data_IF_223206791652
#
_entry.id   IF_223206791652
#
_cell.length_a   1.000
_cell.length_b   1.000
_cell.length_c   1.000
_cell.angle_alpha   90.00
_cell.angle_beta   90.00
_cell.angle_gamma   90.00
#
_symmetry.space_group_name_H-M   'P 1'
#
loop_
_entity.id
_entity.type
_entity.pdbx_description
1 polymer ?
#
# COMPACT_ATOMS: atom_id res chain seq x y z
N UNK A 1 -21.32 -10.42 -19.76
CA UNK A 1 -19.99 -9.59 -20.29
C UNK A 1 -19.40 -10.03 -21.63
N UNK A 2 -19.14 -8.59 -22.25
CA UNK A 2 -18.53 -9.15 -23.54
C UNK A 2 -17.24 -9.53 -23.58
N UNK A 3 -17.14 -11.24 -23.63
CA UNK A 3 -15.86 -11.61 -23.19
C UNK A 3 -14.75 -11.24 -24.63
N UNK A 4 -14.98 -11.28 -25.76
CA UNK A 4 -14.61 -11.23 -27.11
C UNK A 4 -13.41 -9.49 -26.27
N UNK A 5 -13.83 -8.59 -26.12
CA UNK A 5 -13.39 -7.49 -25.90
C UNK A 5 -12.92 -7.25 -24.25
N UNK A 6 -12.86 -8.59 -23.48
CA UNK A 6 -12.11 -8.76 -22.23
C UNK A 6 -10.82 -9.19 -22.79
N UNK A 7 -11.07 -10.21 -23.63
CA UNK A 7 -10.30 -11.37 -24.23
C UNK A 7 -9.26 -10.05 -24.69
N UNK A 8 -9.63 -9.58 -25.80
CA UNK A 8 -8.27 -9.18 -26.36
C UNK A 8 -8.06 -7.94 -25.72
N UNK A 9 -8.25 -7.21 -24.85
CA UNK A 9 -7.95 -6.54 -23.89
C UNK A 9 -6.35 -7.12 -22.76
N UNK A 10 -6.94 -8.24 -22.57
CA UNK A 10 -6.01 -9.08 -22.19
C UNK A 10 -4.60 -9.25 -22.92
N UNK A 11 -4.34 -9.66 -23.77
CA UNK A 11 -3.90 -10.16 -24.95
C UNK A 11 -3.40 -8.68 -25.30
N UNK A 12 -3.73 -7.50 -25.73
CA UNK A 12 -2.67 -6.13 -25.71
C UNK A 12 -2.02 -6.05 -24.94
N UNK A 13 -2.16 -6.64 -23.59
CA UNK A 13 -1.44 -6.45 -22.57
C UNK A 13 -0.29 -7.83 -22.08
N UNK A 14 -0.48 -8.72 -23.02
CA UNK A 14 0.51 -10.04 -23.05
C UNK A 14 0.65 -10.47 -22.48
N UNK A 15 -0.80 -10.89 -21.46
CA UNK A 15 -0.78 -11.71 -20.78
C UNK A 15 -0.79 -13.24 -21.25
N UNK A 16 -0.53 -14.50 -21.03
CA UNK A 16 -0.67 -15.87 -21.88
C UNK A 16 -1.73 -16.09 -22.42
N UNK A 17 -1.78 -17.36 -23.21
CA UNK A 17 -3.44 -17.90 -23.27
C UNK A 17 -3.72 -18.37 -22.01
N UNK A 18 -3.28 -19.06 -21.54
CA UNK A 18 -3.81 -19.76 -20.16
C UNK A 18 -4.29 -18.66 -18.94
N UNK A 19 -3.66 -17.66 -19.42
CA UNK A 19 -3.78 -16.55 -18.09
C UNK A 19 -5.64 -15.86 -18.46
N UNK A 20 -5.60 -15.37 -19.94
CA UNK A 20 -6.78 -15.08 -20.75
C UNK A 20 -7.71 -15.73 -20.37
N UNK A 21 -7.70 -17.26 -20.50
CA UNK A 21 -8.81 -18.04 -20.34
C UNK A 21 -9.09 -18.45 -18.60
N UNK A 22 -8.43 -17.84 -17.83
CA UNK A 22 -8.92 -18.27 -16.57
C UNK A 22 -9.25 -16.73 -16.09
N UNK A 23 -8.68 -15.70 -16.17
CA UNK A 23 -9.32 -14.37 -15.92
C UNK A 23 -10.73 -14.20 -16.96
N UNK A 24 -11.17 -15.14 -17.57
CA UNK A 24 -11.95 -14.69 -18.41
C UNK A 24 -13.06 -15.34 -17.74
N UNK A 25 -12.46 -16.59 -17.50
CA UNK A 25 -13.44 -17.54 -16.78
C UNK A 25 -14.45 -17.27 -15.41
N UNK A 26 -13.33 -16.20 -14.39
CA UNK A 26 -13.80 -16.35 -12.75
C UNK A 26 -15.04 -14.78 -13.08
N UNK A 27 -14.08 -13.93 -14.68
CA UNK A 27 -15.16 -12.18 -15.03
C UNK A 27 -16.30 -12.74 -15.16
N UNK A 28 -16.42 -14.18 -15.49
CA UNK A 28 -17.67 -14.68 -16.54
C UNK A 28 -18.33 -14.84 -15.67
N UNK A 29 -17.41 -15.58 -14.23
CA UNK A 29 -18.47 -16.22 -13.22
C UNK A 29 -19.15 -14.67 -11.94
N UNK A 30 -18.26 -13.96 -12.20
CA UNK A 30 -18.82 -12.31 -11.60
C UNK A 30 -19.72 -11.80 -12.31
N UNK A 31 -19.74 -11.45 -13.71
CA UNK A 31 -21.05 -10.75 -13.91
C UNK A 31 -22.34 -11.29 -14.55
N UNK A 32 -21.65 -12.73 -14.35
CA UNK A 32 -23.41 -14.02 -14.28
C UNK A 32 -24.12 -13.46 -12.80
N UNK A 33 -23.07 -14.05 -11.99
CA UNK A 33 -23.67 -13.60 -10.83
C UNK A 33 -24.19 -12.24 -10.55
N UNK A 34 -23.48 -10.93 -10.92
CA UNK A 34 -24.10 -9.68 -10.89
C UNK A 34 -25.62 -9.42 -11.74
N UNK A 35 -25.53 -10.19 -12.71
CA UNK A 35 -27.05 -10.27 -13.19
C UNK A 35 -28.02 -10.66 -12.51
N UNK A 36 -27.76 -11.97 -11.71
CA UNK A 36 -28.70 -12.26 -10.85
C UNK A 36 -29.09 -11.66 -9.26
N UNK A 37 -28.09 -10.74 -9.58
CA UNK A 37 -28.42 -9.83 -7.79
C UNK A 37 -29.28 -8.80 -7.74
N UNK A 38 -29.38 -7.98 -9.19
CA UNK A 38 -30.90 -7.23 -9.25
C UNK A 38 -30.00 -5.93 -9.23
N UNK A 39 -30.74 -5.07 -8.86
CA UNK A 39 -30.42 -3.24 -9.12
C UNK A 39 -29.19 -2.98 -8.07
N UNK A 40 -28.18 -3.60 -8.00
CA UNK A 40 -26.72 -3.02 -7.05
C UNK A 40 -25.33 -2.87 -7.83
N UNK A 41 -24.68 -1.94 -7.49
CA UNK A 41 -23.72 -1.22 -7.98
C UNK A 41 -23.00 -2.69 -8.22
N UNK A 42 -22.19 -2.80 -9.07
CA UNK A 42 -20.54 -4.10 -9.48
C UNK A 42 -19.40 -4.20 -8.23
N UNK A 43 -19.32 -2.62 -7.73
CA UNK A 43 -18.40 -2.45 -6.57
C UNK A 43 -19.11 -2.70 -5.19
N UNK A 44 -20.00 -2.75 -5.08
CA UNK A 44 -20.90 -3.01 -3.75
C UNK A 44 -21.38 -4.60 -3.96
N UNK A 45 -21.72 -5.01 -5.01
CA UNK A 45 -21.81 -6.46 -4.89
C UNK A 45 -21.14 -7.48 -5.10
N UNK A 46 -19.42 -6.37 -5.36
CA UNK A 46 -18.04 -7.22 -5.31
C UNK A 46 -17.81 -7.95 -4.03
N UNK A 47 -18.00 -7.56 -3.01
CA UNK A 47 -17.80 -7.52 -2.12
C UNK A 47 -18.91 -9.02 -1.04
N UNK A 48 -19.57 -8.89 -1.50
CA UNK A 48 -20.51 -10.35 -0.97
C UNK A 48 -20.16 -11.54 -2.15
N UNK A 49 -19.24 -11.24 -3.60
CA UNK A 49 -19.17 -12.23 -4.33
C UNK A 49 -17.40 -12.72 -3.99
N UNK A 50 -16.57 -11.38 -2.85
CA UNK A 50 -15.17 -12.06 -2.37
C UNK A 50 -15.88 -12.75 -1.93
N UNK A 51 -16.72 -12.69 -0.31
CA UNK A 51 -17.05 -13.93 0.51
C UNK A 51 -17.47 -15.45 -0.16
N UNK A 52 -18.29 -14.86 -0.97
CA UNK A 52 -18.05 -16.51 -2.28
C UNK A 52 -16.54 -16.60 -2.71
N UNK A 53 -15.97 -16.18 -3.19
CA UNK A 53 -14.82 -16.52 -3.48
C UNK A 53 -13.54 -17.34 -2.25
N UNK A 54 -13.74 -16.59 -1.41
CA UNK A 54 -13.26 -17.48 0.10
C UNK A 54 -13.57 -18.07 0.70
N UNK A 55 -15.66 -18.44 0.69
CA UNK A 55 -15.87 -19.87 0.87
C UNK A 55 -15.77 -21.23 0.03
N UNK A 56 -15.43 -20.93 -1.36
CA UNK A 56 -14.75 -21.96 -2.45
C UNK A 56 -14.08 -22.27 -2.78
N UNK A 57 -12.70 -21.56 -1.61
CA UNK A 57 -11.40 -21.34 -1.83
C UNK A 57 -10.65 -21.08 -3.16
N UNK A 58 -11.61 -19.73 -4.08
CA UNK A 58 -11.17 -18.96 -4.72
C UNK A 58 -10.48 -17.94 -5.00
N UNK A 59 -9.96 -17.61 -3.69
CA UNK A 59 -9.43 -16.77 -3.40
C UNK A 59 -8.19 -15.87 -3.87
N UNK A 60 -7.98 -16.34 -4.50
CA UNK A 60 -6.40 -16.12 -5.27
C UNK A 60 -5.92 -14.59 -5.90
N UNK A 61 -4.94 -14.07 -5.62
CA UNK A 61 -4.55 -12.46 -6.29
C UNK A 61 -4.71 -12.69 -7.66
N UNK A 62 -5.01 -13.66 -8.28
CA UNK A 62 -5.02 -13.47 -9.74
C UNK A 62 -6.47 -13.46 -10.17
N UNK A 63 -7.33 -14.28 -8.92
CA UNK A 63 -8.84 -13.97 -9.37
C UNK A 63 -9.24 -12.12 -9.05
N UNK A 64 -8.50 -12.21 -7.92
CA UNK A 64 -9.16 -10.37 -7.44
C UNK A 64 -8.50 -9.65 -8.81
N UNK A 65 -7.54 -9.64 -9.36
CA UNK A 65 -6.40 -9.34 -10.37
C UNK A 65 -7.32 -9.44 -11.79
N UNK A 66 -7.96 -9.91 -11.66
CA UNK A 66 -8.91 -10.23 -13.05
C UNK A 66 -9.83 -9.39 -12.88
N UNK A 67 -10.55 -9.11 -11.33
CA UNK A 67 -11.73 -8.36 -11.58
C UNK A 67 -11.12 -7.07 -11.59
N UNK A 68 -9.83 -6.57 -11.05
CA UNK A 68 -9.25 -5.09 -11.12
C UNK A 68 -9.32 -4.81 -12.70
N UNK A 69 -8.99 -5.46 -13.42
CA UNK A 69 -8.45 -5.30 -15.30
C UNK A 69 -10.04 -5.45 -15.60
N UNK A 70 -10.78 -6.02 -15.23
CA UNK A 70 -12.39 -5.91 -15.75
C UNK A 70 -13.03 -4.37 -15.12
N UNK A 71 -12.35 -3.93 -14.28
CA UNK A 71 -13.12 -2.90 -13.90
C UNK A 71 -12.51 -1.54 -14.84
N UNK A 72 -11.51 -1.98 -15.07
CA UNK A 72 -10.43 -1.30 -16.08
C UNK A 72 -10.83 -1.00 -17.72
N UNK A 73 -11.55 -2.44 -17.91
CA UNK A 73 -11.68 -2.73 -19.10
C UNK A 73 -12.92 -1.85 -19.48
N UNK A 74 -14.33 -1.93 -18.26
CA UNK A 74 -15.18 -1.00 -18.68
C UNK A 74 -14.93 0.09 -18.04
N UNK A 75 -13.34 0.68 -17.41
CA UNK A 75 -13.97 2.02 -17.11
C UNK A 75 -14.41 2.06 -15.76
N UNK A 76 -14.87 1.69 -15.34
CA UNK A 76 -15.40 1.26 -14.16
C UNK A 76 -14.54 1.72 -12.67
N UNK A 77 -13.91 2.93 -12.26
CA UNK A 77 -13.15 3.16 -11.22
C UNK A 77 -13.54 3.03 -10.00
N UNK A 78 -15.67 2.55 -9.65
CA UNK A 78 -15.38 1.81 -8.56
C UNK A 78 -15.43 0.48 -8.10
N UNK A 79 -15.40 -0.69 -9.39
CA UNK A 79 -15.06 -1.76 -9.22
C UNK A 79 -14.05 -2.21 -8.86
N UNK A 80 -12.84 -1.08 -10.11
CA UNK A 80 -11.40 -1.49 -10.09
C UNK A 80 -10.95 -1.24 -8.57
N UNK A 81 -11.48 0.40 -7.76
CA UNK A 81 -11.06 0.64 -6.50
C UNK A 81 -11.34 -0.59 -5.58
N UNK A 82 -12.65 -1.16 -5.60
CA UNK A 82 -12.94 -2.28 -4.57
C UNK A 82 -12.20 -3.30 -5.28
N UNK A 83 -11.89 -3.80 -6.08
CA UNK A 83 -10.87 -5.06 -6.55
C UNK A 83 -9.58 -5.03 -5.46
N UNK A 84 -8.84 -3.32 -5.91
CA UNK A 84 -7.65 -3.13 -5.80
C UNK A 84 -7.48 -3.09 -3.54
N UNK A 85 -8.86 -3.01 -3.18
CA UNK A 85 -8.70 -2.73 -1.70
C UNK A 85 -8.19 -4.32 -1.27
N UNK A 86 -9.28 -4.89 -1.60
CA UNK A 86 -9.01 -6.27 -0.96
C UNK A 86 -8.15 -6.63 -1.46
N UNK A 87 -7.16 -6.68 -2.33
CA UNK A 87 -5.56 -7.31 -2.34
C UNK A 87 -4.55 -6.43 -1.85
N UNK A 88 -4.59 -5.10 -1.56
CA UNK A 88 -3.75 -4.23 -1.26
C UNK A 88 -3.38 -4.70 0.03
N UNK A 89 -1.80 -4.51 0.12
CA UNK A 89 -1.60 -5.36 1.60
C UNK A 89 -2.01 -6.59 1.56
N UNK A 90 -2.54 -7.59 0.83
CA UNK A 90 -2.71 -9.25 1.28
C UNK A 90 -1.40 -10.07 2.14
N UNK A 91 -0.27 -9.42 1.28
CA UNK A 91 1.02 -10.55 1.65
C UNK A 91 1.54 -10.03 2.75
N UNK A 92 1.05 -8.82 4.20
CA UNK A 92 1.63 -8.69 5.01
C UNK A 92 1.40 -9.04 6.44
N UNK A 93 0.62 -10.06 6.22
CA UNK A 93 0.38 -10.87 7.24
C UNK A 93 1.31 -11.95 7.44
N UNK A 94 1.19 -12.48 5.99
CA UNK A 94 2.23 -13.79 5.83
C UNK A 94 3.59 -13.08 6.34
N UNK A 95 3.65 -12.52 5.75
CA UNK A 95 5.30 -11.55 5.77
C UNK A 95 5.65 -11.50 7.58
N UNK A 96 4.75 -10.84 8.21
CA UNK A 96 4.61 -11.00 9.68
C UNK A 96 4.97 -12.00 10.10
N UNK A 97 4.27 -13.36 10.04
CA UNK A 97 4.61 -14.49 10.39
C UNK A 97 5.43 -15.31 10.15
N UNK A 98 6.24 -15.38 8.74
CA UNK A 98 7.42 -15.67 8.55
C UNK A 98 8.83 -14.59 8.99
N UNK A 99 8.49 -13.61 8.33
CA UNK A 99 9.39 -12.85 9.48
C UNK A 99 9.94 -13.04 11.26
N UNK A 100 8.59 -13.31 12.00
CA UNK A 100 8.89 -13.81 13.23
C UNK A 100 9.51 -15.20 13.45
N UNK A 101 9.05 -15.93 12.79
CA UNK A 101 10.14 -17.02 12.37
C UNK A 101 11.37 -16.87 12.16
N UNK A 102 11.62 -16.50 11.43
CA UNK A 102 12.93 -15.88 10.84
C UNK A 102 14.04 -15.22 12.20
N UNK A 103 13.14 -14.55 12.90
CA UNK A 103 14.19 -13.81 14.02
C UNK A 103 13.66 -14.45 15.30
N UNK A 104 12.63 -15.35 15.80
CA UNK A 104 12.04 -15.63 16.93
C UNK A 104 12.64 -17.66 17.00
N UNK A 105 12.62 -17.79 15.93
CA UNK A 105 12.51 -19.00 15.38
C UNK A 105 10.48 -19.40 15.58
N UNK A 106 9.99 -20.86 14.86
CA UNK A 106 9.21 -21.01 14.34
C UNK A 106 8.29 -21.42 15.90
N UNK A 107 9.14 -22.14 16.91
CA UNK A 107 8.15 -22.19 18.34
C UNK A 107 7.49 -21.27 18.83
N UNK A 108 8.56 -20.18 18.56
CA UNK A 108 8.04 -19.17 19.64
C UNK A 108 7.28 -17.95 18.62
N UNK A 109 7.18 -18.21 17.68
CA UNK A 109 6.22 -17.24 16.64
C UNK A 109 5.02 -18.14 16.87
N UNK A 110 4.90 -19.56 17.05
CA UNK A 110 3.68 -20.44 16.88
C UNK A 110 2.94 -20.48 18.13
N UNK A 111 3.92 -19.87 19.12
CA UNK A 111 3.30 -20.13 20.67
C UNK A 111 2.98 -18.60 20.88
N UNK A 112 3.01 -17.31 19.89
CA UNK A 112 2.99 -15.99 20.11
C UNK A 112 1.39 -15.50 19.69
N UNK A 113 1.24 -16.55 18.44
CA UNK A 113 0.34 -16.27 17.51
C UNK A 113 -0.77 -17.22 17.70
N UNK A 114 -0.82 -18.45 18.79
CA UNK A 114 -1.51 -19.20 18.84
C UNK A 114 -3.09 -19.27 19.30
N UNK A 115 -3.89 -19.85 18.71
CA UNK A 115 -5.19 -19.47 18.57
C UNK A 115 -5.84 -18.31 17.35
N UNK A 116 -4.59 -17.58 17.23
CA UNK A 116 -4.98 -16.76 15.87
C UNK A 116 -5.38 -17.13 14.46
N UNK A 117 -7.04 -16.48 13.85
CA UNK A 117 -7.26 -16.87 12.29
C UNK A 117 -6.33 -16.20 11.60
N UNK A 118 -6.25 -16.88 10.75
CA UNK A 118 -5.92 -16.33 9.43
C UNK A 118 -6.81 -15.67 8.46
N UNK A 119 -6.38 -14.14 8.17
CA UNK A 119 -7.17 -13.77 8.16
C UNK A 119 -6.91 -13.87 6.22
N UNK A 120 -8.04 -14.35 5.57
CA UNK A 120 -8.11 -14.62 3.90
C UNK A 120 -8.01 -13.76 3.14
N UNK A 121 -7.30 -13.60 1.74
CA UNK A 121 -7.24 -12.40 1.15
C UNK A 121 -8.88 -12.25 0.42
N UNK A 122 -8.98 -11.21 0.27
CA UNK A 122 -9.94 -10.94 0.16
C UNK A 122 -11.06 -10.00 1.10
N UNK A 123 -10.42 -10.39 2.49
CA UNK A 123 -11.18 -9.90 3.44
C UNK A 123 -11.20 -8.37 3.55
N UNK A 124 -12.81 -8.06 3.90
CA UNK A 124 -13.02 -6.26 3.57
C UNK A 124 -11.53 -5.44 4.30
N UNK A 125 -11.27 -4.17 4.28
CA UNK A 125 -10.50 -3.55 4.89
C UNK A 125 -11.03 -3.25 6.11
N UNK A 126 -12.66 -2.95 6.53
CA UNK A 126 -13.06 -2.48 8.00
C UNK A 126 -12.83 -4.06 8.88
N UNK A 127 -12.14 -4.87 8.69
CA UNK A 127 -12.52 -5.82 9.40
C UNK A 127 -10.85 -6.16 9.17
N UNK A 128 -9.99 -5.74 8.87
CA UNK A 128 -7.88 -6.37 9.03
C UNK A 128 -7.95 -5.70 10.21
N UNK A 129 -8.58 -4.15 10.98
CA UNK A 129 -7.54 -3.83 12.03
C UNK A 129 -7.47 -4.52 13.08
N UNK A 130 -8.89 -4.72 13.61
CA UNK A 130 -8.98 -5.49 14.73
C UNK A 130 -7.98 -7.03 14.60
N UNK A 131 -7.55 -7.92 13.81
CA UNK A 131 -6.95 -9.22 13.23
C UNK A 131 -5.46 -8.10 13.81
N UNK A 132 -4.93 -7.38 12.85
CA UNK A 132 -3.74 -6.91 12.86
C UNK A 132 -2.92 -6.17 14.14
N UNK A 133 -4.26 -5.48 14.87
CA UNK A 133 -4.30 -5.17 16.38
C UNK A 133 -4.11 -5.76 17.49
N UNK A 134 -4.57 -6.88 17.68
CA UNK A 134 -4.09 -8.34 18.36
C UNK A 134 -3.02 -8.77 17.86
N UNK A 135 -2.47 -9.17 16.82
CA UNK A 135 -0.77 -9.43 15.95
C UNK A 135 -0.14 -9.17 16.96
N UNK A 136 -0.19 -7.34 16.56
CA UNK A 136 1.09 -7.05 17.08
C UNK A 136 0.77 -6.54 18.41
N UNK A 137 -0.34 -6.26 19.38
CA UNK A 137 0.14 -6.61 20.60
C UNK A 137 0.75 -7.29 20.99
N UNK A 138 0.34 -8.63 20.87
CA UNK A 138 0.90 -10.16 21.31
C UNK A 138 2.31 -10.11 21.18
N UNK A 139 2.49 -9.54 19.45
CA UNK A 139 3.88 -9.63 19.46
C UNK A 139 5.27 -8.57 20.03
N UNK A 140 4.47 -7.58 20.36
CA UNK A 140 5.11 -6.25 20.79
C UNK A 140 5.20 -6.86 22.65
N UNK A 141 4.28 -7.28 23.22
CA UNK A 141 4.24 -7.65 24.80
C UNK A 141 4.80 -8.55 24.74
N UNK A 142 5.40 -10.04 24.00
CA UNK A 142 6.15 -10.52 24.33
C UNK A 142 7.50 -10.45 24.06
N UNK A 143 8.00 -10.05 22.59
CA UNK A 143 9.16 -9.51 22.50
C UNK A 143 9.38 -8.30 21.20
N UNK A 144 9.12 -7.44 22.71
CA UNK A 144 8.94 -5.88 22.03
C UNK A 144 10.41 -5.43 20.87
N UNK A 145 11.74 -5.76 20.96
CA UNK A 145 12.55 -5.29 20.54
C UNK A 145 12.52 -6.16 19.31
N UNK A 146 11.98 -7.43 19.51
CA UNK A 146 12.04 -8.43 18.03
C UNK A 146 11.10 -7.75 16.94
N UNK A 147 9.99 -7.48 17.79
CA UNK A 147 8.59 -6.66 17.10
C UNK A 147 9.14 -5.01 16.53
N UNK A 148 9.72 -4.16 16.77
CA UNK A 148 10.33 -2.96 16.50
C UNK A 148 11.27 -3.73 14.99
N UNK A 149 12.06 -4.97 15.37
CA UNK A 149 12.98 -5.11 14.03
C UNK A 149 12.50 -5.53 13.18
N UNK A 150 11.38 -6.33 13.49
CA UNK A 150 10.18 -7.06 12.49
C UNK A 150 9.07 -5.96 11.36
N UNK A 151 8.86 -5.16 12.11
CA UNK A 151 8.58 -4.13 11.24
C UNK A 151 9.24 -3.23 10.68
N UNK A 152 10.75 -2.72 11.52
CA UNK A 152 11.23 -1.82 10.72
C UNK A 152 11.85 -2.35 9.52
N UNK A 153 11.71 -3.80 9.29
CA UNK A 153 12.20 -4.52 7.88
C UNK A 153 10.91 -4.64 6.84
N UNK A 154 10.02 -3.81 7.42
CA UNK A 154 9.10 -3.80 6.70
C UNK A 154 8.18 -5.58 6.00
N UNK A 155 7.04 -5.07 5.84
CA UNK A 155 5.61 -6.40 5.87
C UNK A 155 5.31 -6.32 4.32
N UNK A 156 5.74 -5.13 3.34
CA UNK A 156 5.06 -5.21 2.36
C UNK A 156 6.43 -5.85 1.26
N UNK A 157 5.63 -6.77 0.15
CA UNK A 157 6.49 -7.16 -0.64
C UNK A 157 7.21 -5.83 -1.57
N UNK A 158 8.56 -5.45 -1.22
CA UNK A 158 9.05 -4.50 -2.22
C UNK A 158 10.61 -5.05 -3.02
N UNK A 159 10.33 -5.67 -4.02
CA UNK A 159 11.90 -6.13 -4.41
C UNK A 159 12.68 -5.38 -5.05
N UNK A 160 13.79 -5.61 -5.17
CA UNK A 160 15.00 -4.64 -5.54
C UNK A 160 14.22 -4.01 -7.13
N UNK A 161 13.93 -5.15 -7.73
CA UNK A 161 13.83 -4.66 -9.17
C UNK A 161 13.17 -3.09 -9.24
N UNK A 162 11.80 -3.20 -8.56
CA UNK A 162 11.38 -1.94 -8.73
C UNK A 162 11.76 -0.67 -8.28
N UNK A 163 13.19 -0.88 -7.71
CA UNK A 163 14.06 0.39 -7.45
C UNK A 163 15.51 0.66 -8.38
N UNK A 164 15.29 0.08 -9.19
CA UNK A 164 16.56 0.22 -10.37
C UNK A 164 16.53 1.44 -11.07
N UNK A 165 15.21 1.61 -11.49
CA UNK A 165 15.35 3.16 -12.37
C UNK A 165 15.63 3.97 -11.54
N UNK A 166 15.26 4.34 -9.97
CA UNK A 166 15.85 5.32 -8.94
C UNK A 166 17.80 5.04 -8.67
N UNK A 167 18.07 3.76 -8.50
CA UNK A 167 19.35 3.57 -8.49
C UNK A 167 20.47 4.18 -9.41
N UNK A 168 19.77 3.88 -10.69
CA UNK A 168 20.69 4.57 -11.76
C UNK A 168 20.12 5.68 -11.97
N UNK A 169 19.23 6.77 -11.56
CA UNK A 169 19.10 8.33 -11.80
C UNK A 169 20.09 8.57 -10.73
N UNK A 170 20.06 7.82 -9.68
CA UNK A 170 21.06 8.32 -8.44
C UNK A 170 22.33 8.75 -9.22
N UNK A 171 22.88 7.05 -9.10
CA UNK A 171 24.79 7.05 -9.98
C UNK A 171 24.76 8.54 -10.85
N UNK A 172 23.69 8.93 -11.81
CA UNK A 172 23.92 9.65 -12.86
C UNK A 172 23.66 11.34 -11.93
N UNK A 173 23.68 11.34 -10.78
CA UNK A 173 23.43 12.45 -10.23
C UNK A 173 24.58 12.74 -9.80
N UNK A 174 24.75 14.25 -9.50
CA UNK A 174 26.33 14.84 -9.12
C UNK A 174 26.34 14.59 -7.60
N UNK A 175 24.92 15.10 -6.73
CA UNK A 175 25.22 14.36 -5.50
C UNK A 175 23.79 14.27 -4.65
N UNK A 176 23.46 13.87 -3.61
CA UNK A 176 21.95 13.53 -3.11
C UNK A 176 21.50 14.72 -3.27
N UNK A 177 21.60 16.02 -3.24
CA UNK A 177 20.95 16.92 -2.91
C UNK A 177 20.47 17.16 -4.35
N UNK A 178 21.43 17.33 -5.84
CA UNK A 178 20.84 17.00 -6.78
C UNK A 178 19.62 15.79 -7.11
N UNK A 179 19.86 14.60 -6.92
CA UNK A 179 18.70 13.53 -7.23
C UNK A 179 17.80 13.92 -6.45
N UNK A 180 17.56 14.82 -5.11
CA UNK A 180 16.49 14.76 -4.53
C UNK A 180 15.61 16.01 -5.19
N UNK A 181 16.38 16.85 -5.91
CA UNK A 181 15.44 17.55 -7.08
C UNK A 181 15.17 17.61 -8.04
N UNK A 182 15.73 16.51 -8.74
CA UNK A 182 15.63 15.10 -9.81
C UNK A 182 13.80 14.73 -9.27
N UNK A 183 13.91 13.99 -8.08
CA UNK A 183 13.01 12.99 -8.05
C UNK A 183 11.68 13.97 -7.78
N UNK A 184 11.68 14.86 -7.42
CA UNK A 184 10.83 16.00 -6.96
C UNK A 184 10.00 16.51 -8.15
N UNK A 185 11.12 16.84 -9.21
CA UNK A 185 10.55 17.37 -10.76
C UNK A 185 9.58 16.33 -10.78
N UNK A 186 10.77 15.24 -11.17
CA UNK A 186 10.14 13.52 -11.88
C UNK A 186 8.47 13.53 -11.24
N UNK A 187 8.37 13.42 -10.11
CA UNK A 187 6.76 13.18 -9.21
C UNK A 187 6.16 14.31 -9.72
N UNK A 188 6.26 15.86 -10.01
CA UNK A 188 5.76 16.83 -10.27
C UNK A 188 4.42 16.75 -11.62
N UNK A 189 5.47 16.03 -12.68
CA UNK A 189 5.48 15.70 -14.23
C UNK A 189 4.30 14.42 -14.30
N UNK A 190 4.77 13.69 -13.05
CA UNK A 190 4.02 12.25 -13.18
C UNK A 190 2.71 12.69 -13.07
N UNK A 191 2.47 13.63 -11.80
CA UNK A 191 1.17 13.93 -10.92
C UNK A 191 0.06 14.94 -11.88
N UNK A 192 0.75 15.55 -12.72
CA UNK A 192 0.48 16.50 -13.58
C UNK A 192 0.09 15.49 -14.89
N UNK A 193 0.78 14.97 -15.60
CA UNK A 193 0.21 13.96 -16.22
C UNK A 193 -0.68 12.86 -15.86
N UNK A 194 -0.83 12.74 -14.79
CA UNK A 194 -2.04 12.09 -14.30
C UNK A 194 -3.18 12.70 -13.96
N UNK A 195 -3.23 13.93 -13.77
CA UNK A 195 -4.42 14.65 -13.69
C UNK A 195 -4.71 15.19 -15.02
N UNK A 196 -3.80 15.32 -16.28
CA UNK A 196 -4.60 15.59 -17.43
C UNK A 196 -5.26 14.47 -18.32
N UNK A 197 -4.83 13.27 -18.26
CA UNK A 197 -5.66 12.10 -18.52
C UNK A 197 -6.26 11.46 -18.20
N UNK A 198 -7.08 12.29 -16.85
CA UNK A 198 -7.76 11.49 -15.43
C UNK A 198 -7.69 10.26 -15.08
N UNK A 199 -5.90 10.08 -14.98
CA UNK A 199 -6.00 9.00 -14.59
C UNK A 199 -5.70 8.90 -12.52
N UNK A 200 -6.22 7.52 -11.95
CA UNK A 200 -5.19 7.38 -10.42
C UNK A 200 -3.90 7.45 -10.54
N UNK A 201 -3.49 8.58 -9.50
CA UNK A 201 -2.40 7.84 -8.89
C UNK A 201 -2.49 6.93 -7.65
N UNK A 202 -1.79 5.83 -8.22
CA UNK A 202 -2.40 4.07 -6.85
C UNK A 202 -3.93 4.39 -7.47
N UNK A 203 -4.33 4.94 -6.40
CA UNK A 203 -5.94 4.96 -6.10
C UNK A 203 -6.79 6.38 -5.35
N UNK A 204 -6.23 7.28 -5.80
CA UNK A 204 -6.23 8.60 -5.34
C UNK A 204 -6.46 9.66 -6.82
N UNK A 205 -7.50 10.94 -6.98
CA UNK A 205 -7.40 11.69 -8.02
C UNK A 205 -6.44 12.60 -7.45
N UNK A 206 -5.90 13.14 -8.87
CA UNK A 206 -5.20 14.50 -8.65
C UNK A 206 -5.50 15.48 -9.72
N UNK A 207 -6.04 16.36 -8.11
CA UNK A 207 -6.31 18.00 -8.53
C UNK A 207 -5.74 19.07 -8.71
N UNK A 208 -5.86 20.51 -9.48
CA UNK A 208 -4.98 20.98 -9.09
C UNK A 208 -4.59 21.15 -7.58
N UNK A 209 -4.87 21.29 -6.78
CA UNK A 209 -4.92 21.63 -5.22
C UNK A 209 -4.30 20.51 -4.83
N UNK A 210 -4.48 19.52 -5.09
CA UNK A 210 -3.13 18.20 -4.91
C UNK A 210 -2.02 18.48 -5.34
N UNK A 211 -2.03 18.41 -6.63
CA UNK A 211 -0.48 19.47 -7.22
C UNK A 211 0.14 20.04 -6.39
N UNK A 212 -0.47 21.37 -6.47
CA UNK A 212 -0.09 22.30 -5.47
C UNK A 212 0.41 22.04 -4.04
N UNK A 213 -0.58 21.30 -3.43
CA UNK A 213 -0.43 20.77 -2.09
C UNK A 213 1.35 20.79 -2.36
N UNK A 214 0.95 19.10 -2.57
CA UNK A 214 2.08 18.12 -3.36
C UNK A 214 3.74 19.35 -3.42
N UNK A 215 3.64 20.37 -4.17
CA UNK A 215 4.48 21.41 -4.82
C UNK A 215 5.26 22.34 -3.87
N UNK A 216 4.00 22.42 -2.93
CA UNK A 216 4.64 23.48 -1.56
C UNK A 216 5.11 22.60 -0.46
N UNK A 217 5.07 21.65 -0.32
CA UNK A 217 5.91 20.87 0.62
C UNK A 217 7.30 20.09 -0.42
N UNK A 218 8.61 20.38 0.42
CA UNK A 218 9.37 19.37 -0.47
C UNK A 218 10.04 18.65 0.84
N UNK A 219 9.20 17.78 1.89
CA UNK A 219 9.16 16.47 2.27
C UNK A 219 8.35 15.90 1.62
N UNK A 220 7.26 15.79 0.84
CA UNK A 220 6.63 15.17 0.01
C UNK A 220 7.26 14.79 -1.52
N UNK A 221 7.64 13.59 -1.37
CA UNK A 221 7.88 13.05 -2.80
C UNK A 221 9.76 13.31 -2.75
N UNK A 222 10.45 14.50 -2.44
CA UNK A 222 11.96 14.72 -2.44
C UNK A 222 12.23 14.25 -1.21
N UNK A 223 11.81 14.53 0.11
CA UNK A 223 12.46 14.78 0.69
C UNK A 223 13.80 15.81 1.28
N UNK A 224 13.97 16.20 2.62
CA UNK A 224 14.83 17.42 3.11
C UNK A 224 15.98 17.13 3.77
N UNK A 225 17.13 16.81 3.07
CA UNK A 225 17.74 16.33 3.50
C UNK A 225 18.61 17.48 4.90
N UNK A 226 19.15 16.97 6.36
CA UNK A 226 20.06 17.67 6.81
C UNK A 226 21.03 16.78 7.50
N UNK A 227 22.26 17.09 7.06
CA UNK A 227 23.44 16.19 7.73
C UNK A 227 23.44 15.19 6.66
N UNK A 228 23.40 13.90 7.09
CA UNK A 228 23.63 12.47 6.77
C UNK A 228 21.35 12.25 6.83
N UNK A 229 20.75 12.69 7.45
CA UNK A 229 19.18 12.24 7.61
C UNK A 229 18.47 13.08 6.17
N UNK A 230 17.77 12.07 5.91
CA UNK A 230 16.82 12.81 4.63
C UNK A 230 15.13 12.73 5.63
N UNK A 231 14.60 13.94 5.72
CA UNK A 231 12.97 14.11 6.63
C UNK A 231 12.23 13.64 5.22
N UNK A 232 11.13 13.12 5.25
CA UNK A 232 10.08 12.55 4.11
C UNK A 232 9.10 12.84 5.08
N UNK A 233 7.95 12.96 4.44
CA UNK A 233 6.58 13.22 4.58
C UNK A 233 5.63 12.42 3.72
N UNK A 234 4.40 12.06 4.03
CA UNK A 234 3.59 11.26 3.21
C UNK A 234 3.08 12.12 2.14
N UNK A 235 2.38 11.70 0.98
CA UNK A 235 1.31 12.36 0.82
C UNK A 235 -0.19 11.73 1.64
N UNK A 236 -0.80 12.36 1.62
CA UNK A 236 -2.46 11.99 2.21
C UNK A 236 -2.80 10.91 0.87
N UNK A 237 -3.34 9.49 1.82
CA UNK A 237 -3.94 8.46 1.07
C UNK A 237 -5.18 9.00 0.35
N UNK A 238 -5.72 10.00 0.37
CA UNK A 238 -7.02 10.57 -0.01
C UNK A 238 -6.59 11.80 -0.07
N UNK A 239 -6.01 12.29 -0.99
CA UNK A 239 -5.43 13.77 -0.78
C UNK A 239 -6.69 15.02 -0.47
N UNK A 240 -7.17 14.51 -1.75
CA UNK A 240 -8.57 15.87 -2.17
C UNK A 240 -9.71 16.06 -1.47
N UNK A 241 -10.26 14.27 -0.40
CA UNK A 241 -10.69 14.32 1.02
C UNK A 241 -10.01 15.21 2.14
N UNK A 242 -8.86 14.40 1.94
CA UNK A 242 -7.76 15.32 3.44
C UNK A 242 -8.18 16.67 3.64
N UNK A 243 -7.89 17.52 1.92
CA UNK A 243 -7.91 18.69 1.93
C UNK A 243 -9.09 20.02 2.37
N UNK A 244 -10.28 18.91 2.00
CA UNK A 244 -11.48 19.25 2.46
C UNK A 244 -11.91 19.05 3.37
N UNK A 245 -11.66 17.94 4.40
CA UNK A 245 -12.05 17.83 5.64
C UNK A 245 -11.62 18.70 6.66
N UNK A 246 -12.38 19.12 7.76
CA UNK A 246 -12.32 20.05 8.92
C UNK A 246 -12.22 19.19 10.02
N UNK A 247 -12.93 18.09 10.22
CA UNK A 247 -12.47 17.34 11.14
C UNK A 247 -11.12 16.82 11.59
N UNK A 248 -10.56 16.84 12.34
CA UNK A 248 -9.02 16.13 12.41
C UNK A 248 -8.70 14.43 12.64
N UNK A 249 -9.84 14.34 13.35
CA UNK A 249 -10.04 12.33 13.36
C UNK A 249 -10.25 12.08 11.65
N UNK A 250 -11.67 12.54 10.95
CA UNK A 250 -11.26 12.26 9.67
C UNK A 250 -10.09 12.60 8.34
N UNK A 251 -9.87 13.56 9.10
CA UNK A 251 -8.36 13.59 7.53
C UNK A 251 -7.37 12.82 8.19
N UNK A 252 -6.94 12.67 9.23
CA UNK A 252 -6.24 11.36 9.91
C UNK A 252 -6.50 9.93 9.12
N UNK A 253 -7.89 9.86 9.00
CA UNK A 253 -8.32 8.78 8.51
C UNK A 253 -7.91 8.79 6.86
N UNK A 254 -8.29 9.92 6.16
CA UNK A 254 -7.73 10.30 4.75
C UNK A 254 -6.54 10.23 4.77
N UNK A 255 -5.37 10.52 5.64
CA UNK A 255 -4.13 10.60 5.64
C UNK A 255 -3.88 9.07 5.22
N UNK A 256 -4.14 7.93 6.22
CA UNK A 256 -3.56 7.20 6.14
C UNK A 256 -4.18 6.05 5.00
N UNK A 257 -2.59 5.63 4.62
CA UNK A 257 -2.26 4.34 3.63
C UNK A 257 -2.41 3.05 4.19
N UNK A 258 -1.88 2.80 5.07
CA UNK A 258 -2.47 1.10 5.35
C UNK A 258 -3.73 0.85 5.53
N UNK A 259 -3.75 -0.30 4.39
CA UNK A 259 -4.98 -1.29 4.43
C UNK A 259 -5.29 -2.31 5.99
N UNK A 260 -4.23 -2.45 6.62
CA UNK A 260 -4.39 -2.80 7.73
C UNK A 260 -4.65 -2.05 9.44
N UNK A 261 -4.06 -0.59 8.80
CA UNK A 261 -4.90 0.58 9.88
C UNK A 261 -5.67 1.25 9.75
N UNK A 262 -6.09 1.93 8.43
CA UNK A 262 -6.90 3.56 8.24
C UNK A 262 -8.25 2.63 8.50
N UNK A 263 -8.95 2.06 8.93
CA UNK A 263 -10.36 1.28 9.19
C UNK A 263 -10.90 1.77 10.28
N UNK A 264 -9.14 1.46 11.44
CA UNK A 264 -8.77 1.69 12.48
C UNK A 264 -9.80 3.35 13.45
N UNK A 265 -9.22 4.55 12.18
CA UNK A 265 -9.05 5.59 12.75
C UNK A 265 -10.44 6.10 12.33
N UNK A 266 -11.64 5.47 11.83
CA UNK A 266 -13.07 5.95 11.73
C UNK A 266 -13.91 6.19 12.98
N UNK A 267 -12.75 5.47 14.11
CA UNK A 267 -13.81 5.80 15.50
C UNK A 267 -12.98 6.40 15.97
N UNK A 268 -11.80 7.33 15.81
CA UNK A 268 -10.75 8.45 16.10
C UNK A 268 -9.73 7.91 16.16
N UNK A 269 -9.22 7.80 17.57
CA UNK A 269 -7.97 7.33 17.75
C UNK A 269 -7.74 5.74 17.72
N UNK A 270 -6.85 5.29 16.75
CA UNK A 270 -6.71 3.72 16.57
C UNK A 270 -6.10 3.07 17.76
N UNK A 271 -6.80 1.99 18.23
CA UNK A 271 -6.41 1.13 18.90
C UNK A 271 -5.19 0.12 18.58
N UNK A 272 -4.55 0.21 17.68
CA UNK A 272 -3.25 -0.31 16.73
C UNK A 272 -2.07 0.45 17.46
N UNK A 273 -0.92 -0.06 18.20
CA UNK A 273 -0.18 0.14 18.47
C UNK A 273 1.14 1.08 17.35
N UNK A 274 1.26 2.26 17.83
CA UNK A 274 2.31 3.20 16.46
C UNK A 274 2.96 2.37 16.09
N UNK A 275 3.86 1.40 16.83
CA UNK A 275 4.79 0.63 16.27
C UNK A 275 4.73 0.15 15.45
N UNK A 276 3.74 -0.24 15.07
CA UNK A 276 3.29 -0.49 13.70
C UNK A 276 3.79 -0.03 12.68
N UNK A 277 3.92 1.61 12.61
CA UNK A 277 4.29 2.00 11.69
C UNK A 277 6.00 1.95 11.39
N UNK A 278 6.79 1.60 11.91
CA UNK A 278 7.77 0.95 11.72
C UNK A 278 7.91 0.08 9.83
N UNK A 279 6.73 -0.13 9.64
CA UNK A 279 6.24 -0.81 8.76
C UNK A 279 6.44 0.22 7.31
N UNK A 280 5.90 1.30 8.14
CA UNK A 280 5.72 2.27 6.80
C UNK A 280 7.34 3.25 6.65
N UNK A 281 7.87 2.91 7.81
CA UNK A 281 9.11 3.71 7.98
C UNK A 281 10.02 3.01 6.97
N UNK A 282 10.15 1.35 6.95
CA UNK A 282 10.53 0.59 6.32
C UNK A 282 10.46 0.73 4.57
N UNK A 283 9.16 1.00 4.49
CA UNK A 283 8.67 1.00 3.21
C UNK A 283 9.30 2.63 2.44
N UNK A 284 9.42 3.34 3.37
CA UNK A 284 10.22 4.72 2.74
C UNK A 284 11.98 4.77 2.62
N UNK A 285 12.59 3.52 3.14
CA UNK A 285 13.77 3.54 3.13
C UNK A 285 14.58 2.70 2.76
N UNK A 286 13.02 2.03 1.34
CA UNK A 286 13.69 0.82 0.61
C UNK A 286 14.19 0.84 -0.85
N UNK A 287 13.94 2.55 -1.24
CA UNK A 287 14.98 2.82 -2.24
C UNK A 287 16.10 3.28 -1.87
N UNK A 288 15.88 3.79 -0.98
CA UNK A 288 17.80 4.41 -0.54
C UNK A 288 19.08 3.66 -0.14
N UNK A 289 18.00 1.53 0.90
CA UNK A 289 18.70 0.22 1.03
C UNK A 289 19.13 0.12 -0.67
N UNK A 290 17.95 0.29 -1.10
CA UNK A 290 18.60 -0.28 -3.21
C UNK A 290 19.89 0.79 -3.75
N UNK A 291 19.75 1.98 -3.55
CA UNK A 291 20.49 2.68 -4.33
C UNK A 291 22.34 2.49 -3.20
N UNK A 292 21.88 2.68 -2.09
CA UNK A 292 23.43 2.18 -1.36
C UNK A 292 23.84 1.10 -1.06
N UNK A 293 22.98 -0.25 -1.90
CA UNK A 293 22.81 -1.70 -1.45
C UNK A 293 23.36 -2.25 -0.52
N UNK A 294 23.35 -1.46 0.75
CA UNK A 294 23.05 -1.72 2.40
C UNK A 294 21.69 -1.51 2.92
N UNK A 295 21.49 -2.03 4.57
CA UNK A 295 20.15 -1.43 5.21
C UNK A 295 20.27 -0.29 5.26
N UNK A 296 19.62 0.19 5.58
CA UNK A 296 19.24 1.94 6.26
C UNK A 296 18.22 1.78 7.45
N UNK A 297 18.62 2.71 8.28
CA UNK A 297 17.96 2.90 9.48
C UNK A 297 16.60 4.11 9.15
N UNK A 298 15.60 3.96 9.57
CA UNK A 298 14.66 4.86 9.59
C UNK A 298 13.35 4.87 10.78
N UNK A 299 13.64 5.79 11.10
CA UNK A 299 12.63 6.13 12.61
C UNK A 299 11.30 7.11 11.90
N UNK A 300 10.28 6.92 12.56
CA UNK A 300 9.29 7.14 13.24
C UNK A 300 9.09 8.54 13.61
N UNK A 301 8.62 9.63 13.36
CA UNK A 301 8.69 11.23 13.74
C UNK A 301 7.37 11.31 13.94
N UNK A 302 6.07 10.95 13.07
CA UNK A 302 4.84 11.49 13.59
C UNK A 302 4.41 10.74 12.52
N UNK A 303 3.17 10.49 13.37
CA UNK A 303 2.04 8.74 12.67
C UNK A 303 0.77 9.67 12.97
N UNK A 304 -0.55 9.52 12.10
CA UNK A 304 -1.69 9.50 12.25
C UNK A 304 -2.05 8.62 12.89
N UNK A 305 -1.52 7.50 13.25
CA UNK A 305 -1.99 6.68 14.34
C UNK A 305 -1.50 6.69 15.82
N UNK A 306 -0.96 7.69 15.89
CA UNK A 306 -0.45 8.29 17.23
C UNK A 306 -1.22 9.30 17.55
N UNK A 307 -1.91 10.39 16.52
CA UNK A 307 -2.45 11.07 16.87
C UNK A 307 -2.21 12.44 15.78
N UNK A 308 -0.95 12.41 15.24
CA UNK A 308 -0.64 13.50 14.74
C UNK A 308 -1.32 13.94 13.92
N UNK A 309 -0.88 14.85 12.63
CA UNK A 309 -1.97 15.34 11.89
C UNK A 309 -0.82 14.64 10.61
N UNK A 310 0.03 14.24 9.94
CA UNK A 310 0.67 13.64 9.01
C UNK A 310 1.59 12.25 9.66
N UNK A 311 1.84 11.78 8.58
CA UNK A 311 3.06 11.07 8.88
C UNK A 311 4.93 11.75 8.26
N UNK A 312 5.62 11.29 8.87
CA UNK A 312 6.88 11.54 8.52
C UNK A 312 7.87 11.00 9.38
N UNK A 313 9.06 10.62 8.58
CA UNK A 313 10.10 9.56 8.56
C UNK A 313 11.53 10.09 8.46
N UNK A 314 12.47 9.79 9.67
CA UNK A 314 13.60 9.99 9.02
C UNK A 314 14.47 8.76 8.49
N UNK A 315 15.42 9.41 7.66
CA UNK A 315 16.37 7.97 7.45
C UNK A 315 17.35 8.40 7.45
N UNK A 316 18.43 7.72 7.57
CA UNK A 316 20.05 7.86 7.96
C UNK A 316 20.51 7.24 6.88
N UNK A 317 20.93 7.95 6.22
CA UNK A 317 21.75 8.09 5.23
C UNK A 317 23.39 7.42 5.74
N UNK A 318 24.21 6.74 5.01
CA UNK A 318 25.49 6.19 5.67
C UNK A 318 25.98 7.25 5.87
N UNK A 319 27.43 7.10 6.80
CA UNK A 319 28.39 8.35 7.16
C UNK A 319 29.33 8.54 6.37
N UNK A 320 29.39 7.37 5.07
CA UNK A 320 30.63 7.52 3.88
C UNK A 320 30.02 8.20 2.74
N UNK A 321 28.50 8.77 2.27
CA UNK A 321 27.77 9.22 1.32
C UNK A 321 29.21 10.98 1.01
N UNK A 322 30.01 10.81 0.64
CA UNK A 322 30.55 11.56 0.09
C UNK A 322 30.69 11.39 -1.54
N UNK A 323 29.24 11.60 -1.99
CA UNK A 323 28.82 12.43 -3.38
C UNK A 323 28.70 14.14 -3.79
#
# INVERSE_FOLDING_TARGET
MDKIGFSNFLQERKFSPQQVDEFTAIVTEFANALEGAGDVSAAEFFKSFSRKMIAEGKNTYDNYYALLLYGRYLKDNALALASLELIDGGEALDNLFRKAGDVLGEARRNEIFDGLEVIPLGTPNSEKPAAMQVMIQRLEAAEPDACKRILASGLRDLPDEYYQSAKEKFAKSKDIDEYLLLKKRDLLIELETIMNEGRLYFNQEITPEVLEYVRNDPEIGQGVRVGNVIYESKIPHMTKEFLAETDEDKQRYYFCHCPWAKESLKAGRSNISPTFCNCSAAFHKKTWEVIFGQPIEAEVLESVLQGDSRCRFAIHLPEEVHV
#
